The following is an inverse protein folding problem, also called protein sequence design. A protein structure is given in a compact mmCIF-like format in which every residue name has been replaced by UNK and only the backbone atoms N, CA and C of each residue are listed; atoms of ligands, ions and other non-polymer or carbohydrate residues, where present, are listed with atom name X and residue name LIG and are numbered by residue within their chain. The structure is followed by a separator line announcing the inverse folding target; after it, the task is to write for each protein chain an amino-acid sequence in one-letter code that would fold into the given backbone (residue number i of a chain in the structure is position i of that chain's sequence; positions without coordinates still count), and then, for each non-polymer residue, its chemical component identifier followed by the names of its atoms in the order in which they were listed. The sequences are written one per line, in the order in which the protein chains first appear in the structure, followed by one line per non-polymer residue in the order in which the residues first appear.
data_IF_945725247719
#
_entry.id   IF_945725247719
#
_cell.length_a   1.000
_cell.length_b   1.000
_cell.length_c   1.000
_cell.angle_alpha   90.00
_cell.angle_beta   90.00
_cell.angle_gamma   90.00
#
_symmetry.space_group_name_H-M   'P 1'
#
loop_
_entity.id
_entity.type
_entity.pdbx_description
1 polymer ?
#
# COMPACT_ATOMS: atom_id res chain seq x y z
N UNK A 1 -9.86 -11.63 3.11
CA UNK A 1 -9.85 -9.87 3.21
C UNK A 1 -10.76 -9.25 3.64
N UNK A 2 -10.74 -8.67 5.04
CA UNK A 2 -11.90 -7.70 5.81
C UNK A 2 -11.57 -6.21 5.30
N UNK A 3 -11.69 -5.70 4.19
CA UNK A 3 -11.39 -4.62 4.01
C UNK A 3 -12.40 -3.37 4.52
N UNK A 4 -12.82 -3.14 5.30
CA UNK A 4 -13.83 -2.11 5.86
C UNK A 4 -14.05 -0.79 4.68
N UNK A 5 -12.42 -0.28 4.58
CA UNK A 5 -12.11 1.00 4.31
C UNK A 5 -11.21 0.94 3.07
N UNK A 6 -11.30 1.62 2.12
CA UNK A 6 -10.11 1.55 0.81
C UNK A 6 -9.12 1.97 1.46
N UNK A 7 -8.01 0.86 0.67
CA UNK A 7 -6.70 1.34 0.98
C UNK A 7 -6.30 2.26 0.31
N UNK A 8 -6.88 3.13 -0.87
CA UNK A 8 -6.28 4.58 -1.54
C UNK A 8 -6.95 5.72 -1.39
N UNK A 9 -6.31 6.27 -0.52
CA UNK A 9 -6.68 7.88 -0.31
C UNK A 9 -7.41 8.67 -1.44
N UNK A 10 -8.59 9.26 -1.32
CA UNK A 10 -9.44 9.59 -2.77
C UNK A 10 -8.82 11.13 -2.81
N UNK A 11 -8.02 11.97 -1.82
CA UNK A 11 -7.10 12.76 -1.88
C UNK A 11 -5.60 13.03 -2.99
N UNK A 12 -5.14 11.58 -2.86
CA UNK A 12 -3.97 11.63 -3.59
C UNK A 12 -3.83 10.66 -4.67
N UNK A 13 -5.75 10.50 -4.91
CA UNK A 13 -5.85 9.34 -6.65
C UNK A 13 -5.92 10.70 -7.28
N UNK A 14 -5.30 10.30 -8.81
CA UNK A 14 -6.07 11.14 -10.08
C UNK A 14 -6.77 10.72 -10.54
N UNK A 15 -6.35 8.94 -10.70
CA UNK A 15 -6.84 8.32 -11.79
C UNK A 15 -7.46 6.88 -11.44
N UNK A 16 -8.75 5.96 -12.01
CA UNK A 16 -8.49 4.79 -11.23
C UNK A 16 -9.50 3.79 -12.40
N UNK A 17 -8.56 2.76 -13.14
CA UNK A 17 -9.01 1.87 -14.33
C UNK A 17 -9.35 0.06 -13.49
N UNK A 18 -10.33 0.05 -13.87
CA UNK A 18 -10.90 -1.34 -13.28
C UNK A 18 -11.05 -2.03 -14.99
N UNK A 19 -10.50 -3.20 -15.02
CA UNK A 19 -9.99 -4.14 -16.32
C UNK A 19 -10.80 -5.70 -15.31
N UNK A 20 -11.94 -5.52 -15.84
CA UNK A 20 -12.62 -6.74 -15.48
C UNK A 20 -12.85 -7.69 -16.97
N UNK A 21 -12.11 -8.09 -17.91
CA UNK A 21 -11.27 -9.34 -17.99
C UNK A 21 -10.54 -8.39 -19.52
N UNK A 22 -9.89 -8.79 -20.07
CA UNK A 22 -8.50 -8.67 -21.40
C UNK A 22 -7.48 -7.28 -20.51
N UNK A 23 -7.10 -8.41 -19.71
CA UNK A 23 -5.84 -7.76 -18.67
C UNK A 23 -4.61 -7.77 -19.54
N UNK A 24 -4.32 -6.60 -20.06
CA UNK A 24 -3.15 -6.45 -20.92
C UNK A 24 -2.06 -7.08 -20.14
N UNK A 25 -1.24 -7.75 -21.49
CA UNK A 25 -0.26 -8.50 -21.19
C UNK A 25 1.14 -7.98 -20.25
N UNK A 26 1.14 -6.73 -19.80
CA UNK A 26 2.26 -5.93 -18.80
C UNK A 26 1.99 -6.25 -17.58
N UNK A 27 0.59 -6.51 -17.27
CA UNK A 27 -0.02 -7.05 -16.01
C UNK A 27 -0.16 -8.70 -15.91
N UNK A 28 1.01 -9.44 -15.56
CA UNK A 28 1.56 -10.97 -15.27
C UNK A 28 0.54 -11.41 -14.56
N UNK A 29 0.13 -12.82 -14.19
CA UNK A 29 -0.50 -13.67 -13.16
C UNK A 29 -1.78 -13.06 -12.79
N UNK A 30 -2.45 -12.00 -13.31
CA UNK A 30 -4.19 -12.05 -12.87
C UNK A 30 -4.59 -12.40 -13.56
N UNK A 31 -6.35 -13.01 -13.19
CA UNK A 31 -6.62 -14.16 -13.61
C UNK A 31 -8.01 -13.47 -13.55
N UNK A 32 -8.64 -13.13 -12.71
CA UNK A 32 -10.33 -12.20 -12.91
C UNK A 32 -10.04 -10.52 -12.77
N UNK A 33 -9.68 -9.54 -12.44
CA UNK A 33 -9.25 -8.48 -12.64
C UNK A 33 -8.24 -7.50 -12.07
N UNK A 34 -8.43 -6.23 -12.65
CA UNK A 34 -6.79 -5.46 -11.87
C UNK A 34 -7.34 -4.30 -11.95
N UNK A 35 -7.26 -3.81 -11.07
CA UNK A 35 -7.47 -2.21 -10.49
C UNK A 35 -6.21 -1.90 -10.43
N UNK A 36 -5.87 -0.63 -11.63
CA UNK A 36 -5.05 0.29 -11.92
C UNK A 36 -5.13 1.50 -11.13
N UNK A 37 -4.57 2.13 -10.45
CA UNK A 37 -4.26 3.80 -9.65
C UNK A 37 -3.61 4.21 -9.62
N UNK A 38 -3.41 5.83 -10.50
CA UNK A 38 -2.52 6.52 -10.42
C UNK A 38 -2.86 7.67 -9.51
N UNK A 39 -1.54 7.47 -8.58
CA UNK A 39 -1.31 8.70 -7.76
C UNK A 39 -0.79 10.59 -8.57
N UNK A 40 -1.65 11.38 -7.58
CA UNK A 40 -1.21 12.39 -8.26
C UNK A 40 0.31 12.76 -8.28
N UNK A 41 0.55 13.50 -8.82
CA UNK A 41 2.49 13.54 -8.85
C UNK A 41 2.41 14.99 -7.65
N UNK A 42 1.46 15.49 -7.13
CA UNK A 42 1.80 17.10 -6.47
C UNK A 42 1.83 18.61 -7.49
N UNK A 43 1.67 19.67 -6.49
CA UNK A 43 1.83 20.61 -7.55
C UNK A 43 3.25 21.38 -7.45
N UNK A 44 3.92 21.58 -8.90
CA UNK A 44 5.54 21.35 -9.38
C UNK A 44 5.21 23.38 -9.21
N UNK A 45 4.13 24.17 -9.11
CA UNK A 45 3.97 25.29 -9.02
C UNK A 45 3.67 25.97 -7.79
N UNK A 46 3.08 25.92 -6.98
CA UNK A 46 2.94 26.05 -5.60
C UNK A 46 2.23 25.55 -4.41
N UNK A 47 1.85 25.80 -3.43
CA UNK A 47 1.71 25.24 -2.32
C UNK A 47 0.21 24.76 -2.10
N UNK A 48 -0.32 23.79 -2.14
CA UNK A 48 -1.89 23.21 -2.06
C UNK A 48 -2.21 22.43 -0.72
N UNK A 49 -3.31 22.61 0.11
CA UNK A 49 -3.67 21.94 1.48
C UNK A 49 -4.99 21.76 0.85
N UNK A 50 -5.29 20.38 1.27
CA UNK A 50 -7.06 19.97 1.15
C UNK A 50 -6.98 18.89 1.96
N UNK A 51 -8.13 19.29 2.90
CA UNK A 51 -8.83 18.54 4.43
C UNK A 51 -9.83 18.46 4.49
N UNK A 52 -10.64 17.65 5.34
CA UNK A 52 -11.76 17.52 6.16
C UNK A 52 -12.01 16.80 7.30
N UNK A 53 -12.72 17.08 7.99
CA UNK A 53 -13.19 16.63 9.37
C UNK A 53 -14.57 16.07 9.29
N UNK A 54 -14.66 15.11 9.38
CA UNK A 54 -15.85 14.34 9.14
C UNK A 54 -16.15 13.51 10.78
N UNK A 55 -17.66 12.83 10.88
CA UNK A 55 -17.79 11.96 11.76
C UNK A 55 -17.35 10.75 12.08
N UNK A 56 -16.58 10.01 11.15
CA UNK A 56 -15.68 8.98 11.43
C UNK A 56 -14.36 9.19 10.90
N UNK A 57 -13.91 9.82 10.04
CA UNK A 57 -12.61 10.01 9.75
C UNK A 57 -12.75 11.28 9.47
N UNK A 58 -10.73 11.56 9.59
CA UNK A 58 -10.34 13.44 9.33
C UNK A 58 -9.44 12.97 7.95
N UNK A 59 -9.32 13.35 7.18
CA UNK A 59 -8.20 13.47 6.21
C UNK A 59 -7.03 15.01 5.82
N UNK A 60 -6.17 15.05 5.00
CA UNK A 60 -5.27 15.32 4.92
C UNK A 60 -4.77 15.19 3.53
N UNK A 61 -4.42 16.32 2.83
CA UNK A 61 -3.62 16.27 1.67
C UNK A 61 -2.76 17.72 1.59
N UNK A 62 -1.42 17.95 1.35
CA UNK A 62 -0.59 18.82 0.83
C UNK A 62 0.17 18.62 0.07
N UNK A 63 0.30 19.64 -1.57
CA UNK A 63 0.88 19.08 -2.36
C UNK A 63 1.78 20.61 -2.33
N UNK A 64 3.11 20.45 -2.69
CA UNK A 64 4.04 21.53 -3.22
C UNK A 64 5.41 21.28 -3.85
N UNK A 65 5.58 22.24 -4.48
CA UNK A 65 6.97 21.76 -4.70
C UNK A 65 8.38 21.86 -4.23
N UNK A 66 8.93 20.91 -4.69
CA UNK A 66 10.44 20.81 -3.73
C UNK A 66 11.79 22.03 -4.73
N UNK A 67 11.28 21.80 -6.11
CA UNK A 67 11.79 22.97 -6.57
C UNK A 67 10.80 23.11 -8.01
N UNK A 68 10.58 24.38 -8.04
CA UNK A 68 9.50 25.20 -8.51
C UNK A 68 10.16 24.39 -10.45
N UNK A 69 8.78 24.02 -11.06
CA UNK A 69 8.40 23.11 -12.25
C UNK A 69 9.64 22.14 -12.53
N UNK A 70 10.02 21.80 -11.73
CA UNK A 70 11.08 20.48 -11.42
C UNK A 70 10.78 19.01 -10.65
N UNK A 71 10.53 19.65 -9.62
CA UNK A 71 10.16 18.66 -8.51
C UNK A 71 8.97 19.03 -7.83
N UNK A 72 8.07 18.13 -7.38
CA UNK A 72 7.05 18.85 -6.63
C UNK A 72 6.45 16.71 -5.72
N UNK A 73 6.41 17.22 -4.60
CA UNK A 73 5.41 16.17 -3.77
C UNK A 73 3.88 16.62 -3.45
N UNK A 74 3.90 14.98 -2.77
CA UNK A 74 2.22 14.83 -2.57
C UNK A 74 2.40 14.25 -1.18
N UNK A 75 1.78 14.54 -0.20
CA UNK A 75 1.54 13.64 1.10
C UNK A 75 -0.34 14.09 1.56
N UNK A 76 -0.65 12.77 1.96
CA UNK A 76 -1.91 12.69 2.20
C UNK A 76 -1.94 11.44 3.36
N UNK A 77 -2.94 12.28 4.11
CA UNK A 77 -2.76 10.77 5.14
C UNK A 77 -4.86 11.20 5.54
N UNK A 78 -4.83 9.82 5.93
CA UNK A 78 -6.35 9.85 7.20
C UNK A 78 -6.03 8.96 8.11
N UNK A 79 -6.97 9.22 9.42
CA UNK A 79 -6.95 8.88 10.39
C UNK A 79 -8.74 8.51 10.79
N UNK A 80 -9.51 7.72 11.27
CA UNK A 80 -10.24 7.29 11.76
C UNK A 80 -10.60 7.19 13.85
N UNK A 81 -11.51 8.19 13.73
CA UNK A 81 -11.58 8.19 15.21
C UNK A 81 -12.85 7.37 15.87
N UNK A 82 -13.83 6.52 15.31
CA UNK A 82 -14.69 6.11 15.78
C UNK A 82 -14.12 5.00 17.39
N UNK A 83 -13.50 4.88 17.54
CA UNK A 83 -12.98 4.11 18.79
C UNK A 83 -12.78 5.47 20.29
N UNK A 84 -12.79 6.84 19.40
CA UNK A 84 -12.60 7.88 20.80
C UNK A 84 -14.08 8.47 20.28
N UNK A 85 -14.97 8.79 19.56
CA UNK A 85 -15.99 9.38 19.80
C UNK A 85 -17.27 8.43 19.97
N UNK A 86 -17.31 7.09 19.31
CA UNK A 86 -17.86 6.06 19.79
C UNK A 86 -18.19 5.45 21.34
N UNK A 87 -17.07 5.99 21.69
CA UNK A 87 -16.71 4.89 23.28
C UNK A 87 -17.79 5.16 24.07
N UNK A 88 -18.98 6.87 24.65
CA UNK A 88 -19.72 6.96 25.08
C UNK A 88 -20.91 6.09 24.78
N UNK A 89 -21.11 5.51 23.48
CA UNK A 89 -22.33 5.45 23.04
C UNK A 89 -22.20 3.81 22.31
N UNK A 90 -20.87 3.39 22.82
CA UNK A 90 -21.12 2.11 21.82
C UNK A 90 -20.33 1.25 23.24
N UNK A 91 -20.95 0.19 24.32
CA UNK A 91 -20.74 -1.22 24.84
C UNK A 91 -19.31 -1.38 23.98
N UNK A 92 -19.04 -2.29 23.08
CA UNK A 92 -18.00 -2.96 22.72
C UNK A 92 -16.82 -1.83 22.37
N UNK A 93 -17.15 -0.87 22.61
CA UNK A 93 -15.98 0.57 22.80
C UNK A 93 -15.40 0.66 24.07
N UNK A 94 -16.45 0.72 25.28
CA UNK A 94 -15.59 0.52 26.24
C UNK A 94 -15.34 -0.21 27.02
N UNK A 95 -15.90 -1.73 26.86
CA UNK A 95 -15.04 -3.06 27.32
C UNK A 95 -13.42 -2.94 26.71
N UNK A 96 -13.36 -1.73 26.03
CA UNK A 96 -11.90 -2.33 25.46
C UNK A 96 -11.37 -2.74 23.80
N UNK A 97 -12.57 -2.72 23.35
CA UNK A 97 -12.59 -2.89 21.79
C UNK A 97 -12.15 -1.78 21.18
N UNK A 98 -11.39 -2.13 19.78
CA UNK A 98 -11.15 -1.12 19.13
C UNK A 98 -11.54 -0.87 17.72
N UNK A 99 -12.00 -0.05 16.88
CA UNK A 99 -12.09 0.52 15.52
C UNK A 99 -11.52 1.28 14.98
N UNK A 100 -10.61 1.20 14.40
CA UNK A 100 -9.64 1.95 13.73
C UNK A 100 -8.66 2.15 12.92
N UNK A 101 -8.64 2.55 12.24
CA UNK A 101 -7.87 2.97 10.75
C UNK A 101 -7.04 4.45 10.55
N UNK A 102 -5.67 3.85 10.00
CA UNK A 102 -4.75 4.92 9.81
C UNK A 102 -3.83 5.06 8.21
N UNK A 103 -3.95 5.84 7.49
CA UNK A 103 -3.00 5.56 6.27
C UNK A 103 -2.32 7.11 5.92
N UNK A 104 -0.87 6.92 5.37
CA UNK A 104 -0.43 7.60 5.05
C UNK A 104 0.15 7.76 3.82
N UNK A 105 0.21 8.49 2.83
CA UNK A 105 0.10 7.97 1.42
C UNK A 105 1.18 9.21 0.82
N UNK A 106 2.37 9.17 0.49
CA UNK A 106 3.47 10.26 -0.28
C UNK A 106 3.78 9.67 -1.51
N UNK A 107 3.79 10.62 -2.33
CA UNK A 107 5.09 10.56 -3.52
C UNK A 107 5.28 11.91 -3.77
N UNK A 108 6.65 12.02 -4.17
CA UNK A 108 7.47 12.70 -4.86
C UNK A 108 7.53 12.48 -6.36
N UNK A 109 8.10 13.14 -7.22
CA UNK A 109 8.59 13.27 -8.70
C UNK A 109 9.83 14.29 -8.50
N UNK A 110 10.98 13.84 -9.53
CA UNK A 110 11.84 15.01 -9.96
C UNK A 110 12.25 15.16 -11.54
N UNK A 111 11.93 15.94 -12.21
CA UNK A 111 12.32 15.86 -13.42
C UNK A 111 13.95 16.41 -13.72
N UNK A 112 15.26 15.59 -13.53
CA UNK A 112 16.21 15.68 -13.45
C UNK A 112 17.03 16.61 -14.83
N UNK A 113 16.49 15.82 -15.82
CA UNK A 113 16.10 16.53 -17.44
C UNK A 113 15.38 15.98 -18.30
N UNK A 114 15.31 16.74 -19.60
CA UNK A 114 14.53 16.23 -20.63
C UNK A 114 14.07 14.86 -20.92
N UNK A 115 14.96 14.22 -20.03
CA UNK A 115 15.35 12.63 -20.58
C UNK A 115 15.22 11.67 -19.36
N UNK A 116 15.24 12.52 -18.14
CA UNK A 116 14.98 11.80 -17.16
C UNK A 116 13.90 12.43 -16.27
N UNK A 117 13.37 10.87 -15.79
CA UNK A 117 12.15 11.62 -14.56
C UNK A 117 12.35 10.46 -13.28
N UNK A 118 12.58 10.83 -12.17
CA UNK A 118 12.36 9.88 -11.15
C UNK A 118 11.24 10.37 -10.25
N UNK A 119 10.73 9.04 -9.66
CA UNK A 119 9.52 8.72 -8.75
C UNK A 119 9.88 8.10 -8.24
N UNK A 120 8.95 8.73 -6.58
CA UNK A 120 9.44 7.78 -5.04
C UNK A 120 8.22 8.14 -4.70
N UNK A 121 7.22 7.05 -4.35
CA UNK A 121 6.11 6.79 -3.53
C UNK A 121 5.78 5.71 -2.47
N UNK A 122 5.11 5.81 -1.87
CA UNK A 122 5.10 5.12 -0.38
C UNK A 122 3.79 5.09 0.30
N UNK A 123 3.50 3.98 0.73
CA UNK A 123 2.03 3.98 1.18
C UNK A 123 2.74 3.58 2.55
N UNK A 124 2.11 3.76 3.85
CA UNK A 124 1.67 2.89 4.94
C UNK A 124 0.07 3.15 5.56
N UNK A 125 -0.39 2.03 6.04
CA UNK A 125 -1.57 1.73 6.25
C UNK A 125 -1.87 0.52 7.54
N UNK A 126 -2.97 0.65 8.80
CA UNK A 126 -3.37 -0.31 9.43
C UNK A 126 -4.38 -0.15 10.16
N UNK A 127 -5.41 -1.07 9.68
CA UNK A 127 -6.48 -0.97 10.14
C UNK A 127 -6.69 -2.08 11.54
N UNK A 128 -7.24 -1.91 12.67
CA UNK A 128 -7.39 -2.47 13.66
C UNK A 128 -8.89 -2.69 14.58
N UNK A 129 -9.55 -3.91 14.55
CA UNK A 129 -10.77 -3.96 14.90
C UNK A 129 -10.22 -5.15 16.24
N UNK A 130 -10.75 -4.40 17.44
CA UNK A 130 -10.90 -5.25 18.69
C UNK A 130 -12.38 -5.41 19.31
N UNK A 131 -12.92 -6.77 19.54
CA UNK A 131 -14.06 -7.00 20.20
C UNK A 131 -14.13 -6.47 22.19
N UNK A 132 -12.22 -6.66 22.44
CA UNK A 132 -12.57 -6.93 23.74
C UNK A 132 -10.86 -6.58 24.40
N UNK A 133 -9.92 -5.95 24.86
CA UNK A 133 -8.58 -5.81 25.27
C UNK A 133 -7.79 -7.07 25.10
N UNK A 134 -8.43 -8.25 24.43
CA UNK A 134 -7.86 -9.45 24.33
C UNK A 134 -7.93 -9.97 23.23
N UNK A 135 -9.11 -9.34 22.07
CA UNK A 135 -9.47 -10.62 20.76
C UNK A 135 -9.97 -9.45 19.90
N UNK A 136 -9.08 -9.77 18.59
CA UNK A 136 -9.45 -9.06 17.63
C UNK A 136 -8.63 -9.49 16.45
N UNK A 137 -8.29 -8.62 15.75
CA UNK A 137 -7.48 -8.92 14.52
C UNK A 137 -7.20 -7.42 13.97
N UNK A 138 -5.77 -7.11 13.38
CA UNK A 138 -4.76 -6.32 13.06
C UNK A 138 -4.32 -6.44 11.45
N UNK A 139 -4.43 -5.24 10.48
CA UNK A 139 -4.02 -6.18 9.34
C UNK A 139 -2.82 -4.62 9.03
N UNK A 140 -2.12 -4.36 8.24
CA UNK A 140 -1.43 -3.73 7.81
C UNK A 140 -0.25 -3.84 6.93
N UNK A 141 -0.72 -2.65 5.53
CA UNK A 141 0.18 -2.87 4.58
C UNK A 141 1.10 -1.41 4.66
N UNK A 142 2.54 -1.88 4.49
CA UNK A 142 3.67 -1.09 3.77
C UNK A 142 4.26 -1.39 2.15
N UNK A 143 3.97 -0.41 1.46
CA UNK A 143 4.70 -0.08 0.05
C UNK A 143 5.39 1.27 -0.31
N UNK A 144 6.27 0.85 -0.78
CA UNK A 144 7.16 1.67 -1.30
C UNK A 144 7.57 0.96 -2.83
N UNK A 145 7.78 2.85 -3.74
CA UNK A 145 8.67 2.37 -4.56
C UNK A 145 9.21 3.54 -5.63
N UNK A 146 9.86 3.10 -6.10
CA UNK A 146 11.23 3.93 -6.59
C UNK A 146 11.25 4.00 -8.38
N UNK A 147 10.46 4.58 -9.43
CA UNK A 147 10.76 4.82 -10.85
C UNK A 147 11.74 5.48 -11.55
N UNK A 148 12.12 5.21 -12.34
CA UNK A 148 12.89 5.84 -13.07
C UNK A 148 12.55 5.65 -14.41
N UNK A 149 11.83 7.10 -15.24
CA UNK A 149 11.56 6.75 -16.81
C UNK A 149 12.89 7.09 -17.48
N UNK A 150 13.49 6.87 -18.57
CA UNK A 150 14.33 7.35 -19.33
C UNK A 150 13.74 6.85 -20.54
N UNK A 151 14.40 8.22 -20.97
CA UNK A 151 14.04 8.32 -22.91
C UNK A 151 15.58 8.49 -23.63
N UNK A 152 15.76 7.30 -24.43
CA UNK A 152 16.84 6.78 -24.83
C UNK A 152 17.12 7.58 -26.11
N UNK A 153 16.24 7.93 -26.92
CA UNK A 153 16.09 8.61 -28.25
C UNK A 153 14.46 8.82 -28.17
N UNK A 154 13.83 9.58 -29.53
CA UNK A 154 12.83 9.79 -29.82
C UNK A 154 11.79 8.67 -30.12
N UNK A 155 12.19 7.64 -29.77
CA UNK A 155 11.12 6.20 -30.06
C UNK A 155 11.38 5.00 -29.43
N UNK A 156 12.59 5.66 -28.16
CA UNK A 156 12.81 4.43 -27.35
C UNK A 156 12.45 4.93 -25.84
N UNK A 157 11.41 4.79 -25.17
CA UNK A 157 11.58 4.79 -23.65
C UNK A 157 11.38 3.63 -22.71
N UNK A 158 11.96 3.95 -21.69
CA UNK A 158 12.08 3.01 -20.45
C UNK A 158 11.13 3.59 -19.05
N UNK A 159 10.96 2.87 -18.29
CA UNK A 159 10.19 2.26 -17.09
C UNK A 159 10.90 1.27 -16.77
N UNK A 160 12.08 1.81 -15.61
CA UNK A 160 12.49 1.09 -14.66
C UNK A 160 11.81 1.44 -13.17
N UNK A 161 10.99 0.07 -12.95
CA UNK A 161 10.39 0.23 -11.45
C UNK A 161 11.11 -0.48 -10.30
N UNK A 162 11.13 -0.26 -9.19
CA UNK A 162 11.37 -1.20 -7.97
C UNK A 162 10.30 -0.69 -7.17
N UNK A 163 9.63 -1.97 -6.58
CA UNK A 163 8.79 -2.06 -5.70
C UNK A 163 8.92 -3.17 -4.32
N UNK A 164 9.11 -2.46 -3.19
CA UNK A 164 8.72 -3.34 -1.92
C UNK A 164 6.97 -3.39 -1.56
N UNK A 165 7.04 -4.27 -1.10
CA UNK A 165 5.34 -4.42 -0.37
C UNK A 165 5.81 -5.14 0.65
N UNK A 166 5.11 -5.00 1.77
CA UNK A 166 4.98 -5.66 2.76
C UNK A 166 3.33 -5.75 3.13
N UNK A 167 2.96 -6.91 3.67
CA UNK A 167 1.19 -6.55 4.68
C UNK A 167 1.84 -8.22 5.51
N UNK A 168 0.68 -7.60 6.66
CA UNK A 168 1.13 -7.90 7.66
C UNK A 168 -0.44 -8.74 8.41
N UNK A 169 -0.46 -9.44 9.14
CA UNK A 169 -1.70 -9.81 9.51
C UNK A 169 -1.43 -10.46 10.94
N UNK A 170 -2.34 -9.90 12.12
CA UNK A 170 -2.04 -10.37 13.53
C UNK A 170 -3.69 -10.31 14.20
N UNK A 171 -3.81 -11.66 14.55
CA UNK A 171 -4.83 -12.53 15.36
C UNK A 171 -4.53 -12.99 16.49
N UNK A 172 -6.00 -12.10 17.26
CA UNK A 172 -5.51 -12.32 18.96
C UNK A 172 -7.27 -12.72 19.69
N UNK A 173 -6.69 -13.93 20.41
CA UNK A 173 -7.83 -14.75 21.07
C UNK A 173 -7.34 -14.56 22.62
N UNK A 174 -8.19 -14.64 23.69
CA UNK A 174 -7.68 -14.72 25.02
C UNK A 174 -8.59 -14.11 25.90
N UNK A 175 -8.84 -15.01 26.98
CA UNK A 175 -10.06 -14.31 27.77
C UNK A 175 -9.01 -12.94 29.38
N UNK A 176 -7.73 -13.07 29.13
CA UNK A 176 -6.44 -12.72 30.34
C UNK A 176 -5.63 -12.66 29.19
N UNK A 177 -4.28 -12.45 29.91
CA UNK A 177 -2.91 -12.23 30.14
C UNK A 177 -2.26 -13.49 30.10
N UNK A 178 -3.07 -14.62 30.87
CA UNK A 178 -2.34 -15.89 31.14
C UNK A 178 -2.86 -16.91 29.92
N UNK A 179 -4.46 -16.94 29.05
CA UNK A 179 -4.90 -17.78 28.33
C UNK A 179 -5.27 -16.74 27.10
N UNK A 180 -4.32 -16.93 26.72
CA UNK A 180 -4.02 -16.16 25.34
C UNK A 180 -3.73 -16.78 23.90
N UNK A 181 -4.28 -16.24 23.18
CA UNK A 181 -3.88 -16.95 21.47
C UNK A 181 -3.46 -15.56 20.44
N UNK A 182 -1.95 -15.60 20.15
CA UNK A 182 -1.63 -14.81 19.21
C UNK A 182 -1.05 -15.31 17.74
N UNK A 183 -1.81 -14.75 16.87
CA UNK A 183 -1.03 -15.69 14.67
C UNK A 183 -0.60 -14.26 14.40
N UNK A 184 0.47 -14.54 14.30
CA UNK A 184 0.82 -13.52 13.16
C UNK A 184 1.48 -13.97 11.67
N UNK A 185 1.11 -13.28 10.76
CA UNK A 185 1.87 -13.59 9.28
C UNK A 185 2.43 -12.90 8.27
N UNK A 186 3.28 -12.82 7.48
CA UNK A 186 3.29 -11.65 6.77
C UNK A 186 4.06 -12.21 4.88
N UNK A 187 3.40 -11.12 4.53
CA UNK A 187 4.04 -11.31 3.09
C UNK A 187 4.43 -10.02 2.51
N UNK A 188 6.01 -10.68 2.22
CA UNK A 188 6.71 -9.22 1.76
C UNK A 188 7.49 -10.16 0.08
N UNK A 189 7.25 -8.55 -0.58
CA UNK A 189 7.48 -8.85 -1.92
C UNK A 189 8.27 -7.89 -1.75
N UNK A 190 9.78 -8.04 -3.04
CA UNK A 190 10.41 -6.65 -3.94
C UNK A 190 10.14 -7.15 -5.13
N UNK A 191 9.86 -6.37 -6.02
CA UNK A 191 9.54 -6.53 -7.45
C UNK A 191 10.66 -5.67 -8.01
N UNK A 192 10.87 -5.79 -9.34
CA UNK A 192 11.86 -5.00 -10.51
C UNK A 192 11.23 -5.46 -11.60
N UNK A 193 10.82 -4.54 -12.22
CA UNK A 193 10.08 -4.15 -13.63
C UNK A 193 10.40 -3.40 -14.27
N UNK A 194 11.34 -3.86 -15.42
CA UNK A 194 11.93 -3.03 -16.58
C UNK A 194 10.68 -3.22 -17.66
N UNK A 195 10.32 -1.98 -17.66
CA UNK A 195 9.41 -1.86 -19.71
C UNK A 195 9.77 -1.09 -20.42
N UNK A 196 9.34 -1.24 -21.73
CA UNK A 196 10.10 -0.48 -22.67
C UNK A 196 9.25 -0.15 -23.52
N UNK A 197 8.92 1.05 -24.81
CA UNK A 197 7.95 1.31 -25.40
C UNK A 197 8.63 1.23 -26.61
N UNK A 198 8.90 1.16 -27.43
CA UNK A 198 9.52 1.39 -28.92
C UNK A 198 8.61 1.69 -30.13
N UNK A 199 8.57 3.26 -30.58
CA UNK A 199 7.81 3.93 -31.50
C UNK A 199 8.32 3.33 -32.73
N UNK A 200 7.86 2.14 -33.51
CA UNK A 200 8.49 1.95 -35.27
C UNK A 200 7.79 3.08 -36.33
N UNK A 201 6.75 3.46 -35.57
CA UNK A 201 6.72 4.48 -36.61
C UNK A 201 5.13 5.21 -35.95
N UNK A 202 4.74 6.00 -36.40
CA UNK A 202 3.60 6.90 -35.82
C UNK A 202 2.26 6.04 -35.94
N UNK A 203 2.16 4.68 -36.85
CA UNK A 203 0.76 3.79 -36.32
C UNK A 203 1.45 2.90 -35.81
N UNK A 204 2.38 2.05 -35.60
CA UNK A 204 2.66 1.26 -34.44
C UNK A 204 3.81 1.26 -33.64
N UNK A 205 3.26 0.64 -32.42
CA UNK A 205 4.49 0.87 -31.39
C UNK A 205 4.56 -0.75 -31.15
N UNK A 206 5.66 -0.88 -30.12
CA UNK A 206 6.00 -2.15 -29.67
C UNK A 206 6.09 -1.92 -28.24
N UNK A 207 5.55 -2.42 -27.21
CA UNK A 207 5.37 -2.96 -25.87
C UNK A 207 6.19 -3.86 -25.29
N UNK A 208 7.44 -3.68 -24.42
CA UNK A 208 8.05 -5.28 -24.07
C UNK A 208 8.54 -4.87 -22.75
N UNK A 209 8.87 -6.13 -21.77
CA UNK A 209 9.36 -5.73 -20.48
C UNK A 209 9.28 -7.10 -20.47
N UNK A 210 9.42 -7.32 -18.74
CA UNK A 210 9.37 -8.70 -17.51
C UNK A 210 9.25 -8.14 -16.61
N UNK A 211 8.92 -8.72 -15.27
CA UNK A 211 8.63 -8.67 -14.11
C UNK A 211 9.30 -9.69 -13.31
N UNK A 212 10.20 -9.26 -12.20
CA UNK A 212 10.72 -10.17 -11.09
C UNK A 212 10.52 -9.89 -9.82
N UNK A 213 9.92 -11.15 -9.56
CA UNK A 213 9.17 -10.66 -8.02
C UNK A 213 9.73 -12.13 -6.93
N UNK A 214 10.21 -11.59 -5.88
CA UNK A 214 11.14 -12.22 -4.96
C UNK A 214 10.06 -11.63 -3.56
N UNK A 215 9.03 -13.06 -3.26
CA UNK A 215 8.44 -13.72 -2.08
C UNK A 215 9.15 -13.93 -1.18
N UNK A 216 9.03 -13.55 0.15
CA UNK A 216 8.76 -13.62 1.56
C UNK A 216 7.97 -13.88 2.09
N UNK A 217 7.44 -15.17 2.25
CA UNK A 217 5.95 -15.53 3.16
C UNK A 217 6.27 -16.29 4.54
N UNK A 218 5.96 -15.17 5.52
CA UNK A 218 5.71 -16.10 7.07
C UNK A 218 4.70 -16.77 7.31
N UNK A 219 4.08 -17.74 7.13
CA UNK A 219 2.95 -18.17 6.90
C UNK A 219 2.13 -18.74 8.68
N UNK A 220 3.03 -18.52 9.83
CA UNK A 220 2.35 -18.55 10.92
C UNK A 220 3.51 -18.18 12.12
N UNK A 221 3.76 -17.47 13.05
CA UNK A 221 4.20 -17.11 14.19
C UNK A 221 2.85 -17.30 14.82
N UNK A 222 2.51 -18.64 15.69
CA UNK A 222 1.78 -18.39 16.85
C UNK A 222 2.00 -18.85 18.21
N UNK A 223 1.80 -18.47 18.95
CA UNK A 223 2.03 -18.68 20.65
C UNK A 223 1.13 -18.37 21.24
N UNK A 224 0.94 -19.63 21.70
CA UNK A 224 -0.40 -19.81 22.85
C UNK A 224 0.46 -20.12 24.05
N UNK A 225 -0.68 -19.00 25.33
CA UNK A 225 -0.31 -19.18 26.57
C UNK A 225 -1.45 -19.69 27.00
N UNK A 226 -1.45 -20.97 28.30
CA UNK A 226 -2.21 -21.64 29.08
C UNK A 226 -2.08 -21.74 30.47
N UNK A 227 -2.98 -21.26 31.20
CA UNK A 227 -2.42 -20.81 32.51
C UNK A 227 -1.01 -20.43 32.65
N UNK A 228 -0.63 -19.28 32.00
CA UNK A 228 0.81 -18.59 32.09
C UNK A 228 1.63 -19.12 31.47
N UNK A 229 1.71 -21.07 30.94
CA UNK A 229 3.07 -21.28 30.29
C UNK A 229 2.86 -21.36 28.76
N UNK A 230 3.66 -20.53 28.02
CA UNK A 230 3.88 -20.38 26.72
C UNK A 230 4.14 -21.89 25.61
N UNK A 231 3.42 -21.85 24.02
CA UNK A 231 3.98 -23.11 23.64
C UNK A 231 3.83 -22.00 22.26
N UNK A 232 5.31 -21.88 21.67
CA UNK A 232 5.28 -21.39 20.67
C UNK A 232 5.54 -22.06 19.37
N UNK A 233 4.75 -22.16 18.36
CA UNK A 233 4.64 -22.64 16.97
C UNK A 233 5.02 -21.42 15.84
N UNK A 234 5.84 -21.58 15.74
CA UNK A 234 6.39 -21.04 13.95
C UNK A 234 6.65 -22.13 13.07
N UNK A 235 6.03 -21.53 11.62
CA UNK A 235 6.39 -22.49 10.66
C UNK A 235 7.23 -21.71 9.98
N UNK A 236 8.27 -22.53 9.16
CA UNK A 236 9.81 -21.87 8.19
C UNK A 236 9.17 -21.19 7.34
N UNK A 237 9.47 -19.80 7.12
CA UNK A 237 9.37 -19.02 6.18
C UNK A 237 9.87 -19.95 4.67
N UNK A 238 9.23 -19.54 4.07
CA UNK A 238 8.92 -19.94 2.75
C UNK A 238 9.57 -18.79 1.31
N UNK A 239 10.22 -18.81 0.54
CA UNK A 239 10.09 -18.39 -0.25
C UNK A 239 10.68 -18.52 -1.57
N UNK A 240 10.19 -17.42 -2.57
CA UNK A 240 9.36 -17.97 -3.83
C UNK A 240 10.07 -16.78 -4.62
N UNK A 241 10.34 -17.12 -6.05
CA UNK A 241 10.98 -16.35 -6.85
C UNK A 241 10.35 -16.24 -8.28
N UNK A 242 9.65 -15.64 -9.01
CA UNK A 242 9.01 -15.79 -10.27
C UNK A 242 9.09 -14.34 -11.02
N UNK A 243 9.18 -15.38 -12.55
CA UNK A 243 9.14 -13.75 -13.37
C UNK A 243 8.29 -14.06 -14.55
N UNK A 244 8.13 -13.23 -14.96
CA UNK A 244 7.12 -12.75 -16.17
C UNK A 244 7.69 -12.17 -17.11
#
# INVERSE_FOLDING_TARGET
LFGFFSVFNPDAVKDTKLYKGAIPSRYGGRLASLLDIRMKEGNSKEFEANGGIGTIFSRLAIEAPIVKDKASFIVAGRRSYIDVLGRPFVPLLQEGGALNFYDLTAKANYNLNERNRLYASGYFGRDKFLFDANQGFSWGNTTGSLRWNHLFNDRLFSNFTLIYSNYDYELQFGEDNRNRFNWDSSISNLIAKPEFTYFINSRNELNFGGELIYYTFEPANAVGITNGESVDISLPRKYNLEGA
#
